data_IF_842875534877
#
_entry.id   IF_842875534877
#
_cell.length_a   1.000
_cell.length_b   1.000
_cell.length_c   1.000
_cell.angle_alpha   90.00
_cell.angle_beta   90.00
_cell.angle_gamma   90.00
#
_symmetry.space_group_name_H-M   'P 1'
#
loop_
_entity.id
_entity.type
_entity.pdbx_description
1 polymer ?
#
# COMPACT_ATOMS: atom_id res chain seq x y z
N UNK A 1 -32.29 -38.58 17.74
CA UNK A 1 -30.78 -38.33 17.22
C UNK A 1 -30.30 -38.56 16.10
N UNK A 2 -30.93 -38.29 14.88
CA UNK A 2 -30.87 -39.23 13.41
C UNK A 2 -29.30 -39.24 12.92
N UNK A 3 -29.12 -40.52 12.38
CA UNK A 3 -27.20 -40.56 12.07
C UNK A 3 -27.13 -39.64 10.97
N UNK A 4 -27.25 -38.84 10.18
CA UNK A 4 -27.29 -37.89 9.45
C UNK A 4 -26.78 -36.92 9.92
N UNK A 5 -27.49 -36.47 11.68
CA UNK A 5 -27.32 -35.11 12.14
C UNK A 5 -25.64 -34.80 12.79
N UNK A 6 -25.60 -36.71 12.97
CA UNK A 6 -24.36 -36.80 13.68
C UNK A 6 -23.03 -36.59 13.15
N UNK A 7 -23.18 -36.87 11.17
CA UNK A 7 -22.11 -37.32 10.42
C UNK A 7 -22.07 -35.89 10.06
N UNK A 8 -22.75 -34.79 9.85
CA UNK A 8 -22.83 -33.41 9.53
C UNK A 8 -22.44 -32.91 10.54
N UNK A 9 -22.25 -32.56 11.65
CA UNK A 9 -21.71 -31.83 12.74
C UNK A 9 -20.05 -32.50 12.62
N UNK A 10 -19.78 -33.34 12.45
CA UNK A 10 -18.63 -34.69 12.80
C UNK A 10 -17.35 -33.80 11.38
N UNK A 11 -18.26 -33.58 10.07
CA UNK A 11 -17.46 -33.34 8.73
C UNK A 11 -17.40 -31.84 9.22
N UNK A 12 -18.09 -30.90 9.72
CA UNK A 12 -17.85 -29.47 9.59
C UNK A 12 -17.04 -29.10 10.63
N UNK A 13 -16.59 -29.91 11.88
CA UNK A 13 -15.82 -29.92 12.59
C UNK A 13 -13.74 -30.05 12.50
N UNK A 14 -14.24 -31.10 11.31
CA UNK A 14 -12.85 -31.50 10.68
C UNK A 14 -12.24 -30.51 9.53
N UNK A 15 -13.20 -30.03 8.84
CA UNK A 15 -13.28 -28.99 7.98
C UNK A 15 -12.31 -27.47 8.58
N UNK A 16 -12.99 -27.01 9.91
CA UNK A 16 -12.27 -26.01 10.33
C UNK A 16 -11.41 -26.14 11.11
N UNK A 17 -10.96 -27.28 11.28
CA UNK A 17 -9.33 -27.44 12.10
C UNK A 17 -8.13 -27.22 10.93
N UNK A 18 -8.26 -28.00 9.54
CA UNK A 18 -7.52 -28.06 9.00
C UNK A 18 -7.16 -26.57 8.23
N UNK A 19 -7.85 -25.83 7.99
CA UNK A 19 -7.69 -24.28 7.48
C UNK A 19 -6.39 -23.51 8.47
N UNK A 20 -6.92 -23.90 9.86
CA UNK A 20 -5.52 -22.81 10.32
C UNK A 20 -4.49 -23.35 10.39
N UNK A 21 -4.40 -24.85 9.85
CA UNK A 21 -2.91 -25.57 10.17
C UNK A 21 -2.22 -25.37 8.88
N UNK A 22 -2.86 -24.98 7.46
CA UNK A 22 -2.66 -25.13 6.28
C UNK A 22 -1.96 -23.62 6.51
N UNK A 23 -3.09 -22.90 6.46
CA UNK A 23 -2.59 -21.72 7.02
C UNK A 23 -1.03 -21.10 8.04
N UNK A 24 -0.73 -21.75 9.06
CA UNK A 24 0.15 -22.18 9.77
C UNK A 24 1.54 -22.01 9.02
N UNK A 25 1.25 -23.44 8.10
CA UNK A 25 2.70 -23.81 6.63
C UNK A 25 2.92 -22.99 6.11
N UNK A 26 1.73 -21.63 5.35
CA UNK A 26 2.32 -21.31 4.21
C UNK A 26 3.01 -19.72 5.33
N UNK A 27 2.58 -19.39 6.41
CA UNK A 27 2.75 -18.21 6.77
C UNK A 27 4.20 -18.19 7.11
N UNK A 28 5.06 -19.76 7.66
CA UNK A 28 6.26 -19.92 7.40
C UNK A 28 7.61 -19.67 6.64
N UNK A 29 6.93 -19.32 5.78
CA UNK A 29 8.26 -19.10 4.47
C UNK A 29 8.34 -17.54 4.39
N UNK A 30 7.82 -16.64 5.64
CA UNK A 30 8.90 -15.06 5.19
C UNK A 30 10.28 -14.99 5.46
N UNK A 31 11.18 -14.89 4.18
CA UNK A 31 12.06 -15.04 4.25
C UNK A 31 12.87 -13.87 4.93
N UNK A 32 14.18 -14.37 5.33
CA UNK A 32 14.61 -13.41 6.12
C UNK A 32 15.51 -11.99 5.60
N UNK A 33 15.80 -11.21 6.72
CA UNK A 33 15.73 -9.40 6.54
C UNK A 33 17.15 -8.82 5.72
N UNK A 34 17.43 -9.72 4.38
CA UNK A 34 18.52 -9.45 3.75
C UNK A 34 17.81 -8.12 2.97
N UNK A 35 16.89 -8.06 2.34
CA UNK A 35 16.51 -7.12 1.41
C UNK A 35 16.49 -5.89 2.26
N UNK A 36 15.58 -5.67 3.29
CA UNK A 36 15.89 -4.21 3.90
C UNK A 36 17.12 -3.60 3.73
N UNK A 37 18.20 -4.07 4.48
CA UNK A 37 19.48 -3.43 4.67
C UNK A 37 20.46 -3.01 3.14
N UNK A 38 19.66 -3.87 2.00
CA UNK A 38 20.38 -3.33 0.56
C UNK A 38 19.46 -1.97 0.47
N UNK A 39 17.96 -2.26 0.38
CA UNK A 39 17.52 -0.82 0.19
C UNK A 39 17.71 0.42 1.07
N UNK A 40 17.69 -0.05 2.40
CA UNK A 40 18.30 1.41 3.02
C UNK A 40 19.50 2.12 3.02
N UNK A 41 20.60 0.93 1.90
CA UNK A 41 22.01 1.53 1.70
C UNK A 41 21.62 2.21 0.45
N UNK A 42 20.84 1.76 -0.52
CA UNK A 42 20.58 2.92 -1.68
C UNK A 42 19.80 3.90 -1.35
N UNK A 43 19.04 3.93 -0.48
CA UNK A 43 18.01 5.28 -0.09
C UNK A 43 19.29 6.41 0.36
N UNK A 44 20.33 5.63 1.03
CA UNK A 44 20.94 6.51 1.53
C UNK A 44 22.21 7.05 0.81
N UNK A 45 22.36 6.53 -0.15
CA UNK A 45 22.99 6.86 -1.44
C UNK A 45 22.09 7.76 -2.23
N UNK A 46 21.45 7.46 -2.50
CA UNK A 46 20.36 8.46 -3.26
C UNK A 46 20.41 9.95 -2.93
N UNK A 47 19.95 9.98 -1.65
CA UNK A 47 19.45 11.12 -0.52
C UNK A 47 21.24 11.49 0.07
N UNK A 48 22.31 11.26 -0.47
CA UNK A 48 24.02 11.94 -0.15
C UNK A 48 24.14 12.64 -1.75
N UNK A 49 23.75 11.41 -2.58
CA UNK A 49 23.54 12.23 -4.36
C UNK A 49 23.05 13.66 -4.57
N UNK A 50 21.65 13.73 -4.21
CA UNK A 50 20.36 14.43 -4.21
C UNK A 50 21.14 15.93 -3.41
N UNK A 51 21.69 15.76 -2.37
CA UNK A 51 22.34 17.01 -1.50
C UNK A 51 23.08 17.15 -1.81
N UNK A 52 24.21 16.34 -2.26
CA UNK A 52 25.19 17.09 -3.27
C UNK A 52 25.12 17.79 -4.64
N UNK A 53 24.30 17.43 -5.39
CA UNK A 53 23.67 18.03 -6.63
C UNK A 53 23.11 19.15 -6.13
N UNK A 54 22.48 19.83 -5.34
CA UNK A 54 21.82 20.81 -4.67
C UNK A 54 20.11 20.31 -6.00
N UNK A 55 19.90 19.24 -5.97
CA UNK A 55 18.41 19.43 -6.75
C UNK A 55 17.42 18.63 -5.85
N UNK A 56 16.51 19.98 -5.44
CA UNK A 56 15.57 19.79 -5.18
C UNK A 56 14.50 18.63 -6.28
N UNK A 57 14.09 17.78 -5.88
CA UNK A 57 12.87 17.07 -6.57
C UNK A 57 11.79 17.65 -6.74
N UNK A 58 11.71 18.14 -8.01
CA UNK A 58 10.36 18.85 -7.96
C UNK A 58 9.23 18.05 -7.95
N UNK A 59 8.18 18.57 -6.78
CA UNK A 59 6.90 17.86 -7.39
C UNK A 59 6.62 17.69 -8.09
N UNK A 60 5.59 16.39 -8.65
CA UNK A 60 5.74 16.35 -9.90
C UNK A 60 3.92 17.38 -10.22
N UNK A 61 4.82 17.82 -11.58
CA UNK A 61 3.33 18.29 -11.98
C UNK A 61 2.05 17.82 -12.78
N UNK A 62 1.40 17.50 -11.62
CA UNK A 62 0.00 15.96 -12.14
C UNK A 62 -1.22 17.15 -12.83
N UNK A 63 -1.54 17.91 -13.55
CA UNK A 63 -2.68 18.33 -13.89
C UNK A 63 -4.16 18.19 -13.77
N UNK A 64 -4.04 16.56 -13.94
CA UNK A 64 -4.91 15.68 -13.74
C UNK A 64 -5.53 15.65 -12.52
N UNK A 65 -4.74 15.85 -11.37
CA UNK A 65 -4.84 15.89 -9.66
C UNK A 65 -5.48 16.98 -9.23
N UNK A 66 -4.95 18.20 -10.12
CA UNK A 66 -5.37 19.96 -9.90
C UNK A 66 -6.99 19.53 -10.97
N UNK A 67 -7.24 19.47 -11.86
CA UNK A 67 -8.56 19.02 -12.51
C UNK A 67 -9.69 18.67 -11.69
N UNK A 68 -8.81 17.28 -11.25
CA UNK A 68 -10.15 16.35 -10.12
C UNK A 68 -10.32 16.93 -9.35
N UNK A 69 -9.28 17.82 -8.49
CA UNK A 69 -9.33 18.92 -7.60
C UNK A 69 -10.54 20.13 -7.38
N UNK A 70 -9.96 20.89 -8.86
CA UNK A 70 -11.04 21.81 -8.76
C UNK A 70 -12.27 21.65 -9.42
N UNK A 71 -12.96 20.28 -9.43
CA UNK A 71 -14.06 19.74 -10.03
C UNK A 71 -14.77 19.04 -8.98
N UNK A 72 -14.18 18.88 -7.26
CA UNK A 72 -14.29 18.66 -6.19
C UNK A 72 -14.18 16.54 -6.25
N UNK A 73 -13.07 16.13 -7.51
CA UNK A 73 -13.46 14.54 -7.18
C UNK A 73 -11.84 13.98 -6.56
N UNK A 74 -12.53 14.66 -5.06
CA UNK A 74 -10.95 13.98 -4.75
C UNK A 74 -10.40 12.47 -4.56
N UNK A 75 -11.68 11.42 -4.77
CA UNK A 75 -10.64 10.26 -5.13
C UNK A 75 -10.25 10.33 -6.43
N UNK A 76 -10.56 10.48 -7.07
CA UNK A 76 -10.19 10.49 -8.56
C UNK A 76 -8.51 11.29 -8.89
N UNK A 77 -8.50 12.44 -8.01
CA UNK A 77 -7.27 12.91 -7.32
C UNK A 77 -6.16 12.47 -6.91
N UNK A 78 -6.80 11.54 -5.75
CA UNK A 78 -5.65 10.62 -5.35
C UNK A 78 -5.56 9.40 -6.35
N UNK A 79 -5.89 8.67 -6.80
CA UNK A 79 -5.95 7.96 -7.46
C UNK A 79 -5.32 8.10 -8.75
N UNK A 80 -5.05 9.54 -9.44
CA UNK A 80 -4.20 9.77 -10.29
C UNK A 80 -3.21 10.02 -9.77
N UNK A 81 -2.81 10.55 -8.80
CA UNK A 81 -1.78 10.94 -7.76
C UNK A 81 -0.76 9.94 -8.16
N UNK A 82 -1.67 8.95 -7.06
CA UNK A 82 -1.32 7.18 -7.21
C UNK A 82 -0.49 6.63 -8.23
N UNK A 83 -1.26 6.31 -9.04
CA UNK A 83 -0.87 6.13 -10.38
C UNK A 83 0.79 6.69 -10.77
N UNK A 84 0.85 8.04 -10.83
CA UNK A 84 1.52 8.75 -11.44
C UNK A 84 2.72 8.46 -10.69
N UNK A 85 2.87 8.33 -9.18
CA UNK A 85 3.68 8.18 -8.38
C UNK A 85 4.73 7.10 -7.62
N UNK A 86 3.27 6.20 -7.77
CA UNK A 86 3.68 4.81 -7.38
C UNK A 86 3.44 4.68 -5.77
N UNK A 87 3.02 5.92 -4.90
CA UNK A 87 3.12 5.72 -3.54
C UNK A 87 1.57 5.00 -2.88
N UNK A 88 1.60 4.66 -1.57
CA UNK A 88 0.84 4.10 -1.06
C UNK A 88 -0.49 4.44 -1.09
N UNK A 89 -1.55 4.34 -0.18
CA UNK A 89 -2.96 5.36 -0.52
C UNK A 89 -2.68 6.43 1.02
N UNK A 90 -2.11 6.16 1.78
CA UNK A 90 -1.64 7.06 2.59
C UNK A 90 -1.36 7.99 2.49
N UNK A 91 -0.13 8.18 1.94
CA UNK A 91 1.04 8.91 1.28
C UNK A 91 0.22 9.66 0.06
N UNK A 92 -0.34 9.62 -1.00
CA UNK A 92 -0.89 9.69 -1.82
C UNK A 92 -2.12 10.50 -1.71
N UNK A 93 -2.53 10.21 -0.59
CA UNK A 93 -4.01 11.12 0.21
C UNK A 93 -3.17 12.65 1.17
N UNK A 94 -1.85 12.17 2.07
CA UNK A 94 -1.66 13.37 2.11
C UNK A 94 -0.89 14.45 1.05
N UNK A 95 -0.62 13.88 0.07
CA UNK A 95 0.23 14.76 -0.75
C UNK A 95 -1.29 15.54 -1.60
N UNK A 96 -2.09 14.90 -1.60
CA UNK A 96 -3.75 15.80 -2.48
C UNK A 96 -3.69 16.32 -1.65
N UNK A 97 -3.83 16.14 -0.22
CA UNK A 97 -4.11 16.75 0.50
C UNK A 97 -3.74 18.15 0.42
N UNK A 98 -2.28 17.99 0.57
CA UNK A 98 -1.47 19.85 0.48
C UNK A 98 -2.09 20.40 -0.46
N UNK A 99 -1.77 19.34 -1.60
CA UNK A 99 -2.15 20.14 -2.86
C UNK A 99 -3.76 20.86 -3.12
N UNK A 100 -4.62 20.35 -2.72
CA UNK A 100 -6.20 20.76 -1.99
C UNK A 100 -5.51 22.61 -1.32
N UNK A 101 -4.87 21.99 -0.74
CA UNK A 101 -4.69 23.53 0.76
C UNK A 101 -4.30 24.49 -0.13
N UNK A 102 -2.95 24.44 -1.51
CA UNK A 102 -2.60 25.18 -2.06
C UNK A 102 -3.58 25.90 -3.38
N UNK A 103 -4.56 24.81 -3.75
CA UNK A 103 -5.23 25.11 -4.64
C UNK A 103 -6.63 25.94 -4.16
N UNK A 104 -6.94 26.03 -3.29
CA UNK A 104 -8.42 26.30 -2.41
C UNK A 104 -7.98 27.72 -2.03
N UNK A 105 -7.78 28.49 -2.72
CA UNK A 105 -7.01 30.09 -2.57
C UNK A 105 -8.32 31.37 -3.71
#
# INVERSE_FOLDING_TARGET
>A
MDATMVMAISVAAILGATVPLIVSTLVRSASPPRDDARLARIERQQQAILEHLGIAMPEPDLPEVVEHLTWGRKIRAIQAYREATGLGLKESKAAVEEIARQYGR
#
